data_IF_786545464750
#
_entry.id   IF_786545464750
#
_cell.length_a   1.000
_cell.length_b   1.000
_cell.length_c   1.000
_cell.angle_alpha   90.00
_cell.angle_beta   90.00
_cell.angle_gamma   90.00
#
_symmetry.space_group_name_H-M   'P 1'
#
loop_
_entity.id
_entity.type
_entity.pdbx_description
1 polymer ?
#
# COMPACT_ATOMS: atom_id res chain seq x y z
N UNK A 1 1.54 8.60 7.85
CA UNK A 1 1.25 7.96 6.27
C UNK A 1 1.94 7.26 5.92
N UNK A 2 3.32 7.85 5.56
CA UNK A 2 4.53 7.26 4.39
C UNK A 2 5.16 5.72 5.31
N UNK A 3 5.33 6.30 6.71
CA UNK A 3 5.75 5.16 7.66
C UNK A 3 5.23 3.88 7.89
N UNK A 4 3.93 4.18 8.09
CA UNK A 4 3.12 3.37 7.86
C UNK A 4 2.75 2.21 6.65
N UNK A 5 2.68 2.99 5.62
CA UNK A 5 2.95 2.16 3.93
C UNK A 5 4.08 1.57 4.03
N UNK A 6 5.07 2.20 3.98
CA UNK A 6 6.50 1.53 4.44
C UNK A 6 6.47 0.23 5.54
N UNK A 7 6.16 0.07 6.58
CA UNK A 7 5.78 -0.93 7.37
C UNK A 7 5.11 -1.92 7.16
N UNK A 8 3.91 -1.38 6.59
CA UNK A 8 3.21 -2.43 5.47
C UNK A 8 4.04 -2.87 4.34
N UNK A 9 4.30 -2.93 3.31
CA UNK A 9 5.08 -2.93 2.63
C UNK A 9 5.99 -4.14 3.04
N UNK A 10 6.98 -3.46 4.26
CA UNK A 10 8.00 -4.87 4.77
C UNK A 10 7.10 -5.81 5.29
N UNK A 11 6.37 -6.00 5.82
CA UNK A 11 5.81 -7.10 6.41
C UNK A 11 5.09 -7.71 4.62
N UNK A 12 4.59 -7.23 4.00
CA UNK A 12 4.50 -7.85 2.29
C UNK A 12 4.95 -7.70 1.56
N UNK A 13 6.38 -7.73 1.24
CA UNK A 13 7.07 -8.15 0.23
C UNK A 13 8.20 -9.22 0.78
N UNK A 14 8.59 -9.76 -0.26
CA UNK A 14 10.21 -10.50 -0.06
C UNK A 14 11.43 -10.60 0.39
N UNK A 15 11.64 -9.42 0.74
CA UNK A 15 12.92 -8.42 0.83
C UNK A 15 13.60 -8.73 2.27
N UNK A 16 12.82 -9.68 2.61
CA UNK A 16 13.87 -10.12 4.26
C UNK A 16 13.68 -11.90 4.29
N UNK A 17 14.14 -12.14 4.38
CA UNK A 17 15.34 -13.55 4.85
C UNK A 17 14.24 -14.67 5.34
N UNK A 18 12.71 -14.73 4.69
CA UNK A 18 12.22 -15.98 4.45
C UNK A 18 11.03 -16.54 3.41
N UNK A 19 11.36 -17.46 2.93
CA UNK A 19 11.14 -17.78 1.72
C UNK A 19 9.33 -18.17 1.93
N UNK A 20 9.02 -18.45 3.25
CA UNK A 20 7.84 -18.83 3.60
C UNK A 20 6.57 -17.84 2.99
N UNK A 21 6.05 -19.16 2.72
CA UNK A 21 4.27 -18.50 1.63
C UNK A 21 4.11 -17.38 2.82
N UNK A 22 4.03 -15.62 1.78
CA UNK A 22 3.57 -14.62 2.58
C UNK A 22 1.88 -14.79 2.12
N UNK A 23 0.93 -14.63 3.07
CA UNK A 23 -0.45 -14.41 2.75
C UNK A 23 -0.78 -13.60 1.80
N UNK A 24 -0.21 -12.18 1.63
CA UNK A 24 -0.40 -11.65 0.59
C UNK A 24 0.97 -10.76 -0.08
N UNK A 25 1.15 -10.55 -1.01
CA UNK A 25 2.07 -9.49 -1.60
C UNK A 25 1.85 -8.41 -2.55
N UNK A 26 2.73 -7.35 -2.11
CA UNK A 26 2.44 -5.86 -2.70
C UNK A 26 3.50 -5.63 -3.37
N UNK A 27 3.53 -4.12 -3.90
CA UNK A 27 4.40 -3.13 -4.05
C UNK A 27 4.65 -2.45 -3.90
N UNK A 28 5.16 -1.43 -3.70
CA UNK A 28 5.29 0.06 -3.64
C UNK A 28 5.81 0.88 -4.98
N UNK A 29 5.47 2.38 -4.25
CA UNK A 29 6.31 3.78 -5.10
C UNK A 29 5.87 4.73 -4.31
N UNK A 30 6.48 5.68 -4.62
CA UNK A 30 6.70 6.83 -3.62
C UNK A 30 6.36 8.00 -5.12
N UNK A 31 5.56 8.92 -5.10
CA UNK A 31 5.17 10.01 -5.57
C UNK A 31 6.25 11.11 -5.21
N UNK A 32 6.88 12.10 -5.91
CA UNK A 32 7.35 13.18 -5.47
C UNK A 32 7.06 14.29 -6.14
N UNK A 33 8.00 15.80 -5.78
CA UNK A 33 7.70 16.66 -6.56
C UNK A 33 8.74 16.82 -8.18
N UNK A 34 9.43 15.55 -7.72
CA UNK A 34 10.58 15.91 -9.01
C UNK A 34 9.99 15.09 -9.83
N UNK A 35 9.28 14.36 -10.03
CA UNK A 35 8.32 13.19 -10.74
C UNK A 35 6.82 13.71 -11.46
N UNK A 36 5.99 14.10 -10.23
CA UNK A 36 4.86 14.38 -10.58
C UNK A 36 4.47 15.91 -10.47
N UNK A 37 5.37 16.62 -9.89
CA UNK A 37 5.45 18.44 -9.46
C UNK A 37 3.94 18.37 -8.10
N UNK A 38 2.78 19.22 -8.35
CA UNK A 38 2.09 18.90 -7.33
C UNK A 38 0.97 18.22 -7.62
N UNK A 39 0.65 17.19 -8.61
CA UNK A 39 -0.19 16.29 -9.08
C UNK A 39 -0.95 15.69 -7.54
N UNK A 40 0.54 14.91 -6.68
CA UNK A 40 -0.07 13.83 -5.72
C UNK A 40 -1.24 14.90 -4.46
N UNK A 41 -1.06 15.82 -4.59
CA UNK A 41 -1.83 17.06 -3.29
C UNK A 41 -3.01 16.73 -3.58
N UNK A 42 -3.49 16.55 -4.61
CA UNK A 42 -5.16 16.06 -4.51
C UNK A 42 -5.45 15.13 -3.82
N UNK A 43 -4.68 13.76 -3.80
CA UNK A 43 -4.91 12.62 -3.35
C UNK A 43 -4.59 12.94 -1.83
N UNK A 44 -3.77 13.72 -1.31
CA UNK A 44 -2.75 13.88 -0.40
C UNK A 44 -4.17 14.26 0.76
N UNK A 45 -4.77 15.45 -0.01
CA UNK A 45 -6.19 15.70 0.69
C UNK A 45 -7.36 15.17 1.02
N UNK A 46 -7.55 14.18 0.15
CA UNK A 46 -8.55 13.47 -0.01
C UNK A 46 -8.55 12.23 1.26
N UNK A 47 -7.06 12.29 1.39
CA UNK A 47 -6.66 10.80 2.60
C UNK A 47 -6.77 12.04 3.91
N UNK A 48 -6.87 13.13 3.90
CA UNK A 48 -6.82 13.60 5.11
C UNK A 48 -6.05 14.68 5.50
N UNK A 49 -4.81 14.72 4.75
CA UNK A 49 -3.75 15.49 5.11
C UNK A 49 -3.77 16.95 4.91
N UNK A 50 -2.65 17.52 5.39
CA UNK A 50 -2.98 18.89 4.95
C UNK A 50 -2.05 19.52 4.08
N UNK A 51 -2.17 20.52 3.20
CA UNK A 51 -1.34 21.04 2.96
C UNK A 51 -0.05 21.41 3.49
N UNK A 52 -0.21 22.20 4.68
CA UNK A 52 1.28 22.08 5.28
C UNK A 52 2.34 20.97 5.92
N UNK A 53 1.16 19.42 6.02
CA UNK A 53 2.11 18.42 5.83
C UNK A 53 2.86 18.32 4.84
N UNK A 54 2.07 17.96 4.12
CA UNK A 54 2.53 18.41 2.43
C UNK A 54 4.28 18.80 1.88
N UNK A 55 4.25 20.31 2.81
CA UNK A 55 5.04 21.08 2.51
C UNK A 55 6.43 20.89 3.07
N UNK A 56 6.25 19.92 4.26
CA UNK A 56 7.19 19.35 4.68
C UNK A 56 7.78 18.10 4.70
N UNK A 57 7.15 17.47 4.24
CA UNK A 57 7.91 15.51 3.58
C UNK A 57 8.05 15.39 2.02
N UNK A 58 7.39 16.48 1.23
CA UNK A 58 7.10 16.44 0.02
C UNK A 58 7.03 14.66 -0.53
N UNK A 59 5.81 14.38 -0.56
CA UNK A 59 6.60 12.64 -0.92
C UNK A 59 5.13 11.90 -0.02
N UNK A 60 4.72 11.00 -1.30
CA UNK A 60 3.62 10.53 -0.59
C UNK A 60 4.04 9.15 -1.41
N UNK A 61 4.29 8.14 -0.22
CA UNK A 61 4.54 6.35 -0.42
C UNK A 61 3.04 5.73 -0.59
N UNK A 62 3.01 5.24 -1.98
CA UNK A 62 1.34 4.43 -2.17
C UNK A 62 2.05 2.84 -2.18
N UNK A 63 1.28 1.90 -1.54
CA UNK A 63 1.14 0.53 -2.31
C UNK A 63 0.45 0.47 -3.47
N UNK A 64 0.77 -0.76 -4.20
CA UNK A 64 0.54 -0.69 -5.74
C UNK A 64 0.54 -2.09 -5.89
N UNK A 65 -0.76 -2.42 -6.78
CA UNK A 65 -1.07 -3.80 -7.43
C UNK A 65 -1.11 -3.19 -8.80
N UNK A 66 -0.52 -4.43 -9.59
CA UNK A 66 -0.57 -4.48 -11.24
C UNK A 66 -1.26 -5.69 -11.61
N UNK A 67 -2.74 -5.80 -11.30
CA UNK A 67 -3.93 -7.54 -11.48
C UNK A 67 -3.70 -7.81 -13.18
N UNK A 68 -2.56 -8.47 -13.33
CA UNK A 68 -2.57 -9.23 -14.78
C UNK A 68 -3.25 -10.46 -14.48
N UNK A 69 -3.62 -10.52 -13.34
CA UNK A 69 -4.09 -12.65 -12.84
C UNK A 69 -5.84 -12.27 -13.59
N UNK A 70 -6.02 -13.18 -14.76
CA UNK A 70 -7.37 -13.48 -15.04
C UNK A 70 -8.30 -14.51 -13.99
N UNK A 71 -7.57 -15.10 -13.20
CA UNK A 71 -7.94 -15.87 -11.91
C UNK A 71 -8.63 -15.15 -11.37
N UNK A 72 -9.09 -13.16 -11.13
CA UNK A 72 -9.94 -12.40 -10.28
C UNK A 72 -10.83 -11.95 -10.89
N UNK A 73 -11.32 -12.41 -12.45
CA UNK A 73 -12.61 -12.22 -13.06
C UNK A 73 -14.04 -12.64 -12.63
N UNK A 74 -13.57 -14.15 -12.17
CA UNK A 74 -14.95 -14.38 -11.70
C UNK A 74 -15.29 -13.57 -10.07
N UNK A 75 -16.77 -13.61 -10.04
CA UNK A 75 -16.87 -12.25 -8.92
C UNK A 75 -17.00 -13.77 -7.88
N UNK A 76 -17.21 -14.73 -7.60
CA UNK A 76 -17.41 -15.48 -6.18
C UNK A 76 -15.66 -15.59 -6.04
N UNK A 77 -14.89 -16.12 -6.93
CA UNK A 77 -13.68 -15.67 -6.85
C UNK A 77 -12.65 -14.27 -5.93
N UNK A 78 -13.55 -13.61 -6.73
CA UNK A 78 -12.65 -12.09 -6.38
C UNK A 78 -12.93 -11.80 -5.10
N UNK A 79 -14.67 -12.25 -4.50
CA UNK A 79 -14.64 -11.76 -3.50
C UNK A 79 -14.65 -12.71 -2.24
N UNK A 80 -14.13 -13.58 -2.52
CA UNK A 80 -13.14 -15.06 -1.48
C UNK A 80 -12.04 -14.33 -1.26
N UNK A 81 -11.06 -13.66 -2.40
CA UNK A 81 -9.95 -13.28 -2.49
C UNK A 81 -9.61 -11.75 -1.57
N UNK A 82 -10.61 -11.31 -2.01
CA UNK A 82 -10.96 -9.53 -0.80
C UNK A 82 -11.16 -9.67 -0.07
N UNK A 83 -12.28 -10.76 0.70
CA UNK A 83 -12.51 -11.37 1.76
C UNK A 83 -11.05 -11.55 3.17
N UNK A 84 -10.39 -12.25 1.88
CA UNK A 84 -9.19 -13.16 2.81
C UNK A 84 -8.25 -11.54 2.86
N UNK A 85 -7.96 -10.93 2.04
CA UNK A 85 -7.18 -9.92 1.57
C UNK A 85 -7.19 -8.90 2.94
N UNK A 86 -8.55 -8.58 3.00
CA UNK A 86 -9.18 -7.84 4.43
C UNK A 86 -8.46 -8.60 5.63
N UNK A 87 -8.86 -9.90 5.78
CA UNK A 87 -8.54 -10.35 7.06
C UNK A 87 -7.07 -10.42 7.52
N UNK A 88 -6.48 -10.42 6.13
CA UNK A 88 -4.65 -10.36 6.18
C UNK A 88 -4.01 -8.49 6.28
N UNK A 89 -4.68 -7.99 5.88
CA UNK A 89 -4.64 -6.23 5.96
C UNK A 89 -4.76 -6.35 7.50
N UNK A 90 -5.95 -6.39 7.98
CA UNK A 90 -5.88 -6.60 9.57
C UNK A 90 -5.48 -7.36 10.26
N UNK A 91 -4.52 -7.79 10.07
CA UNK A 91 -3.36 -8.75 11.05
C UNK A 91 -1.95 -8.25 10.88
N UNK A 92 -2.13 -7.56 9.58
CA UNK A 92 -0.61 -7.03 9.26
C UNK A 92 -0.10 -5.60 10.10
N UNK A 93 -1.61 -4.91 9.98
CA UNK A 93 -1.77 -3.73 10.76
C UNK A 93 -1.66 -4.06 12.09
N UNK A 94 -1.91 -4.55 12.41
CA UNK A 94 -1.75 -4.77 14.01
C UNK A 94 -0.80 -5.25 14.65
N UNK A 95 0.40 -6.00 13.54
CA UNK A 95 1.90 -5.86 13.99
C UNK A 95 2.47 -5.22 13.74
N UNK A 96 2.22 -3.72 13.38
CA UNK A 96 2.99 -2.98 13.14
C UNK A 96 2.57 -1.50 14.32
N UNK A 97 3.95 -1.82 15.06
CA UNK A 97 4.74 -0.49 15.97
C UNK A 97 4.70 0.63 14.70
N UNK A 98 4.00 1.94 15.45
CA UNK A 98 4.76 3.41 14.49
C UNK A 98 4.24 4.24 15.63
#
# INVERSE_FOLDING_TARGET
>A
MNKLNQAIYDECSYVSGNLMKKDFITSKTTFSPSEYGNIPLVFVRKCGLSDAEWNKTQSVLVLRSTVMTTYLSDESEFTAYFSNLIEIMKKVISKIEI
#
